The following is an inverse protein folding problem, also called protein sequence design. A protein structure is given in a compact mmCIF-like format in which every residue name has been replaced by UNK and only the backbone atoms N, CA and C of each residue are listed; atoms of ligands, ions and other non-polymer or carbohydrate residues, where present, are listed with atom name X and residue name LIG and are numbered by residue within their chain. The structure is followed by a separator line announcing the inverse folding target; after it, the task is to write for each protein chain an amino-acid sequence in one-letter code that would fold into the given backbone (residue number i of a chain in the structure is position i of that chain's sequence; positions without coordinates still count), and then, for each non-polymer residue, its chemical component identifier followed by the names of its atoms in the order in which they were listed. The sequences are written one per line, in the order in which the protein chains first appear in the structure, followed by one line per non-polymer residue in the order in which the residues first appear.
data_IF_091037985121
#
_entry.id   IF_091037985121
#
_cell.length_a   1.000
_cell.length_b   1.000
_cell.length_c   1.000
_cell.angle_alpha   90.00
_cell.angle_beta   90.00
_cell.angle_gamma   90.00
#
_symmetry.space_group_name_H-M   'P 1'
#
loop_
_entity.id
_entity.type
_entity.pdbx_description
1 polymer ?
#
# COMPACT_ATOMS: atom_id res chain seq x y z
N UNK A 1 30.88 24.51 -8.73
CA UNK A 1 30.28 23.56 -9.13
C UNK A 1 29.56 22.44 -7.23
N UNK A 2 28.25 23.33 -8.17
CA UNK A 2 27.50 22.66 -6.39
C UNK A 2 26.52 21.90 -6.80
N UNK A 3 26.19 20.73 -6.41
CA UNK A 3 24.79 19.90 -6.54
C UNK A 3 25.23 18.71 -6.62
N UNK A 4 25.36 18.15 -5.20
CA UNK A 4 25.35 16.65 -4.58
C UNK A 4 24.90 16.68 -3.20
N UNK A 5 23.57 16.67 -3.21
CA UNK A 5 22.83 15.73 -1.69
C UNK A 5 21.61 15.54 -2.04
N UNK A 6 21.08 14.37 -2.60
CA UNK A 6 20.30 13.73 -3.41
C UNK A 6 20.33 12.89 -1.64
N UNK A 7 18.86 13.93 -0.75
CA UNK A 7 18.40 13.54 0.18
C UNK A 7 17.27 12.37 -0.12
N UNK A 8 18.39 10.93 0.06
CA UNK A 8 17.27 9.52 0.37
C UNK A 8 16.64 10.00 1.60
N UNK A 9 15.24 10.42 1.60
CA UNK A 9 14.61 10.20 2.73
C UNK A 9 14.49 8.15 2.48
N UNK A 10 15.03 7.85 3.90
CA UNK A 10 14.25 6.95 4.51
C UNK A 10 13.31 6.71 4.88
N UNK A 11 12.11 6.64 4.05
CA UNK A 11 10.69 6.45 4.00
C UNK A 11 10.33 4.71 4.58
N UNK A 12 10.26 4.47 5.82
CA UNK A 12 10.04 3.34 6.51
C UNK A 12 8.65 2.45 5.34
N UNK A 13 9.18 1.30 5.56
CA UNK A 13 8.31 0.22 4.40
C UNK A 13 6.91 0.55 5.26
N UNK A 14 5.19 0.39 4.73
CA UNK A 14 4.47 0.39 5.87
C UNK A 14 4.66 -0.32 6.65
N UNK A 15 4.67 -0.51 8.05
CA UNK A 15 5.03 -1.78 8.98
C UNK A 15 3.61 -1.94 9.43
N UNK A 16 3.70 -3.01 8.34
CA UNK A 16 2.39 -4.31 8.65
C UNK A 16 2.75 -5.41 9.43
N UNK A 17 2.34 -4.94 10.83
CA UNK A 17 2.25 -5.74 12.46
C UNK A 17 2.71 -6.59 11.83
N UNK A 18 3.87 -7.32 13.02
CA UNK A 18 5.50 -8.44 12.84
C UNK A 18 4.49 -9.55 13.10
N UNK A 19 3.38 -10.30 12.56
CA UNK A 19 2.61 -11.40 13.24
C UNK A 19 3.22 -12.38 12.27
N UNK A 20 3.79 -13.35 12.73
CA UNK A 20 4.37 -14.47 11.84
C UNK A 20 3.17 -15.51 11.36
N UNK A 21 2.18 -15.30 11.83
CA UNK A 21 1.07 -16.53 11.07
C UNK A 21 0.63 -15.89 9.91
N UNK A 22 0.93 -14.19 9.79
CA UNK A 22 0.07 -14.13 8.09
C UNK A 22 0.73 -14.63 7.11
N UNK A 23 -0.19 -15.02 5.79
CA UNK A 23 -0.09 -15.34 4.76
C UNK A 23 1.27 -14.51 3.99
N UNK A 24 2.54 -14.92 3.46
CA UNK A 24 3.05 -13.89 2.46
C UNK A 24 2.77 -14.23 1.50
N UNK A 25 2.53 -12.99 0.58
CA UNK A 25 2.24 -12.97 -0.30
C UNK A 25 3.47 -12.77 -1.75
N UNK A 26 4.60 -13.41 -2.73
CA UNK A 26 4.92 -12.86 -3.67
C UNK A 26 4.32 -11.45 -4.19
N UNK A 27 5.21 -10.66 -4.96
CA UNK A 27 4.51 -9.43 -5.43
C UNK A 27 5.32 -9.22 -6.54
N UNK A 28 4.93 -9.01 -7.77
CA UNK A 28 5.32 -8.80 -8.92
C UNK A 28 5.59 -7.28 -9.19
N UNK A 29 6.11 -6.94 -10.13
CA UNK A 29 6.31 -5.40 -10.79
C UNK A 29 4.77 -4.89 -11.57
N UNK A 30 4.03 -4.64 -11.03
CA UNK A 30 3.07 -4.19 -12.18
C UNK A 30 3.06 -3.12 -13.09
N UNK A 31 4.39 -2.18 -13.23
CA UNK A 31 4.76 -1.23 -14.34
C UNK A 31 3.83 0.18 -13.16
N UNK A 32 3.62 0.28 -12.20
CA UNK A 32 3.78 1.58 -11.63
C UNK A 32 4.67 2.48 -11.66
N UNK A 33 4.81 3.50 -12.43
CA UNK A 33 6.06 4.55 -12.57
C UNK A 33 5.87 5.42 -11.50
N UNK A 34 4.92 5.98 -10.90
CA UNK A 34 4.79 6.70 -10.18
C UNK A 34 5.54 7.23 -8.85
N UNK A 35 6.15 5.88 -8.92
CA UNK A 35 7.07 5.36 -7.17
C UNK A 35 8.24 4.74 -8.03
N UNK A 36 9.72 5.04 -6.95
CA UNK A 36 10.95 4.33 -7.28
C UNK A 36 10.67 3.36 -7.37
N UNK A 37 11.82 2.50 -8.12
CA UNK A 37 11.58 1.15 -8.18
C UNK A 37 11.54 0.20 -7.29
N UNK A 38 11.97 0.43 -6.39
CA UNK A 38 11.96 -0.39 -5.23
C UNK A 38 10.56 -0.86 -4.58
N UNK A 39 9.96 0.33 -4.63
CA UNK A 39 8.37 0.07 -4.22
C UNK A 39 7.19 0.02 -5.21
N UNK A 40 7.80 -0.49 -6.65
CA UNK A 40 6.77 -0.22 -8.01
C UNK A 40 5.97 -1.34 -7.88
N UNK A 41 6.07 -3.08 -7.15
CA UNK A 41 5.76 -3.94 -6.55
C UNK A 41 4.62 -4.16 -5.58
N UNK A 42 4.83 -2.60 -5.12
CA UNK A 42 3.63 -2.64 -4.20
C UNK A 42 2.43 -1.57 -4.31
N UNK A 43 2.73 -1.46 -5.23
CA UNK A 43 1.63 -0.45 -6.27
C UNK A 43 1.10 -1.02 -7.38
N UNK A 44 -0.23 -0.88 -7.54
CA UNK A 44 -0.95 -1.09 -9.22
C UNK A 44 -2.87 -0.29 -9.12
N UNK A 45 -2.40 0.26 -10.44
CA UNK A 45 -3.40 1.46 -10.85
C UNK A 45 -5.02 0.25 -10.54
N UNK A 46 -5.98 1.06 -9.69
CA UNK A 46 -7.19 0.70 -9.53
C UNK A 46 -7.99 0.16 -10.57
N UNK A 47 -8.68 -0.57 -11.19
CA UNK A 47 -9.44 -1.36 -12.07
C UNK A 47 -10.42 -0.78 -11.80
N UNK A 48 -10.83 -0.07 -10.38
CA UNK A 48 -12.09 0.59 -10.49
C UNK A 48 -13.11 -0.48 -9.66
N UNK A 49 -14.68 -0.16 -10.01
CA UNK A 49 -15.32 -0.57 -9.00
C UNK A 49 -15.69 -2.29 -8.77
N UNK A 50 -15.35 -2.87 -10.19
CA UNK A 50 -15.05 -4.46 -10.22
C UNK A 50 -13.88 -5.26 -9.96
N UNK A 51 -12.78 -4.00 -9.25
CA UNK A 51 -11.69 -4.56 -9.23
C UNK A 51 -11.82 -5.48 -8.23
N UNK A 52 -11.27 -6.71 -7.88
CA UNK A 52 -11.05 -7.71 -7.15
C UNK A 52 -10.01 -7.42 -5.97
N UNK A 53 -10.19 -6.72 -4.22
CA UNK A 53 -8.82 -6.68 -4.31
C UNK A 53 -8.77 -7.98 -3.34
N UNK A 54 -7.42 -8.80 -3.63
CA UNK A 54 -6.62 -9.69 -2.87
C UNK A 54 -6.69 -9.15 -1.28
N UNK A 55 -6.74 -10.48 -0.66
CA UNK A 55 -6.38 -9.98 1.09
C UNK A 55 -5.27 -9.35 1.61
N UNK A 56 -4.25 -9.36 0.66
CA UNK A 56 -3.00 -8.50 0.62
C UNK A 56 -3.17 -7.10 -0.15
N UNK A 57 -4.39 -6.55 -0.62
CA UNK A 57 -4.20 -5.39 -1.35
C UNK A 57 -5.27 -4.84 -0.66
N UNK A 58 -4.89 -3.27 -0.93
CA UNK A 58 -6.21 -2.25 0.26
C UNK A 58 -6.16 -1.48 -1.33
N UNK A 59 -6.93 -0.69 -1.63
CA UNK A 59 -7.67 1.01 -2.08
C UNK A 59 -7.44 2.15 -1.79
N UNK A 60 -6.25 2.67 -1.52
CA UNK A 60 -5.95 3.88 -0.87
C UNK A 60 -7.63 5.32 -1.51
N UNK A 61 -8.65 5.72 -0.68
CA UNK A 61 -9.46 6.50 -0.92
C UNK A 61 -9.23 7.58 -1.62
N UNK A 62 -7.86 8.15 -1.58
CA UNK A 62 -7.15 10.04 -1.71
C UNK A 62 -6.98 9.26 -3.39
N UNK A 63 -6.14 8.83 -3.69
CA UNK A 63 -5.21 8.71 -4.75
C UNK A 63 -5.95 7.67 -5.56
N UNK A 64 -6.52 7.05 -5.26
CA UNK A 64 -7.73 5.71 -5.77
C UNK A 64 -6.52 4.59 -6.77
N UNK A 65 -5.12 4.09 -5.96
CA UNK A 65 -4.43 3.10 -6.09
C UNK A 65 -3.87 2.36 -5.26
N UNK A 66 -4.53 1.09 -5.98
CA UNK A 66 -4.16 -0.04 -4.79
C UNK A 66 -2.79 -0.45 -4.49
N UNK A 67 -2.80 -0.23 -2.91
CA UNK A 67 -1.87 -0.86 -1.82
C UNK A 67 -1.60 -1.69 -1.70
N UNK A 68 -0.76 -2.50 -1.82
CA UNK A 68 -0.20 -4.64 -2.16
C UNK A 68 0.95 -4.42 -1.14
N UNK A 69 0.65 -5.31 -0.28
CA UNK A 69 1.59 -6.07 0.82
C UNK A 69 2.04 -7.51 0.45
N UNK A 70 3.17 -7.85 1.02
CA UNK A 70 3.72 -8.49 0.89
C UNK A 70 3.23 -9.39 1.88
N UNK A 71 2.44 -9.19 3.12
CA UNK A 71 1.86 -9.81 4.00
C UNK A 71 0.34 -10.12 3.84
N UNK A 72 -0.30 -10.68 4.18
CA UNK A 72 -1.80 -10.58 4.75
C UNK A 72 -2.10 -9.22 5.42
N UNK A 73 -3.10 -8.55 4.95
CA UNK A 73 -4.05 -7.26 5.63
C UNK A 73 -4.76 -7.48 6.16
N UNK A 74 -4.78 -7.33 7.58
CA UNK A 74 -5.74 -7.34 8.67
C UNK A 74 -6.77 -6.20 8.71
N UNK A 75 -7.92 -5.88 9.32
CA UNK A 75 -8.06 -4.78 9.90
C UNK A 75 -7.71 -4.33 11.09
N UNK A 76 -7.42 -2.76 11.28
CA UNK A 76 -6.55 -2.50 12.32
C UNK A 76 -5.14 -2.42 11.52
N UNK A 77 -4.53 -2.95 10.43
CA UNK A 77 -3.29 -2.70 9.68
C UNK A 77 -3.22 -1.10 9.48
N UNK A 78 -2.13 -0.63 9.74
CA UNK A 78 -1.51 0.91 9.17
C UNK A 78 -0.60 0.79 7.77
N UNK A 79 -0.97 1.32 6.79
CA UNK A 79 -0.75 1.40 5.67
C UNK A 79 -0.60 2.74 5.56
N UNK A 80 0.51 2.63 4.61
CA UNK A 80 0.90 4.41 4.29
C UNK A 80 1.20 4.21 2.53
N UNK A 81 0.33 5.24 2.12
CA UNK A 81 0.51 5.17 0.66
C UNK A 81 1.26 6.55 0.14
N UNK A 82 2.49 6.26 -0.37
CA UNK A 82 3.69 6.93 -0.95
C UNK A 82 3.35 8.15 -1.43
N UNK A 83 2.30 7.63 -2.68
CA UNK A 83 1.95 8.70 -3.68
C UNK A 83 1.26 9.73 -2.98
N UNK A 84 0.15 9.54 -2.10
CA UNK A 84 -0.75 10.87 -1.51
C UNK A 84 -0.41 11.50 -0.06
N UNK A 85 0.54 10.07 0.49
CA UNK A 85 1.46 10.92 1.60
C UNK A 85 0.19 10.74 2.77
N UNK A 86 -0.88 9.84 2.51
CA UNK A 86 -1.86 9.85 3.27
C UNK A 86 -1.68 8.43 4.71
N UNK A 87 -1.47 8.25 5.66
CA UNK A 87 -1.93 7.26 6.61
C UNK A 87 -3.32 6.87 6.57
N UNK A 88 -3.65 5.50 6.49
CA UNK A 88 -5.02 4.98 6.34
C UNK A 88 -4.59 3.54 7.58
N UNK A 89 -5.87 3.56 7.93
CA UNK A 89 -5.96 1.95 8.41
C UNK A 89 -6.88 1.07 8.09
N UNK A 90 -6.67 -0.06 7.37
CA UNK A 90 -7.32 -1.07 6.95
C UNK A 90 -8.07 -1.26 7.77
N UNK A 91 -9.57 -1.40 7.01
CA UNK A 91 -10.64 -1.69 7.90
C UNK A 91 -11.56 -3.06 6.96
N UNK A 92 -12.46 -3.63 7.82
CA UNK A 92 -13.46 -4.16 7.37
C UNK A 92 -14.56 -3.51 6.84
N UNK A 93 -15.15 -3.05 5.66
CA UNK A 93 -16.71 -2.75 5.68
C UNK A 93 -17.36 -4.02 5.95
N UNK A 94 -18.65 -3.35 5.92
CA UNK A 94 -20.09 -4.46 5.99
C UNK A 94 -19.93 -5.15 5.07
N UNK A 95 -20.12 -5.37 4.07
CA UNK A 95 -19.86 -6.15 2.63
C UNK A 95 -18.17 -6.60 2.43
N UNK A 96 -18.09 -7.07 3.67
CA UNK A 96 -16.66 -7.85 4.30
C UNK A 96 -15.77 -7.47 3.53
N UNK A 97 -15.61 -6.78 2.79
CA UNK A 97 -14.25 -6.42 1.53
C UNK A 97 -13.29 -5.45 2.85
N UNK A 98 -12.03 -5.90 2.31
CA UNK A 98 -10.96 -4.85 2.69
C UNK A 98 -10.59 -3.57 2.60
N UNK A 99 -10.66 -2.82 3.20
CA UNK A 99 -10.69 -0.80 2.29
C UNK A 99 -10.17 -0.40 3.50
N UNK A 100 -9.54 0.66 3.41
CA UNK A 100 -8.81 1.32 4.25
C UNK A 100 -9.78 2.74 4.30
N UNK A 101 -9.72 3.24 5.33
CA UNK A 101 -10.17 4.24 6.30
C UNK A 101 -8.98 5.18 6.60
N UNK A 102 -8.92 6.74 5.86
CA UNK A 102 -8.06 8.01 5.85
C UNK A 102 -7.92 7.90 7.44
N UNK A 103 -6.78 8.20 8.45
CA UNK A 103 -6.47 8.43 9.70
C UNK A 103 -6.26 9.83 9.67
N UNK A 104 -5.42 10.65 8.69
CA UNK A 104 -5.12 11.75 8.51
C UNK A 104 -5.07 12.67 7.00
#
# INVERSE_FOLDING_TARGET
MPGAETSELNVPAPEIGADPSRRRYELEETGFREVPKKWRKFYRHWGGPLDVLAPNEVVCPVCKVVIRSTRELRPGDKVYCMPCMSRMVVVRRDDGRLEADVIF
#
